data_IF_176753837370
#
_entry.id   IF_176753837370
#
_cell.length_a   1.000
_cell.length_b   1.000
_cell.length_c   1.000
_cell.angle_alpha   90.00
_cell.angle_beta   90.00
_cell.angle_gamma   90.00
#
_symmetry.space_group_name_H-M   'P 1'
#
loop_
_entity.id
_entity.type
_entity.pdbx_description
1 polymer ?
#
# COMPACT_ATOMS: atom_id res chain seq x y z
N UNK A 1 -0.43 8.22 19.57
CA UNK A 1 0.13 9.50 18.93
C UNK A 1 1.79 9.76 19.52
N UNK A 2 2.67 10.09 19.09
CA UNK A 2 3.81 10.55 19.60
C UNK A 2 4.22 11.31 19.17
N UNK A 3 4.88 12.67 20.58
CA UNK A 3 5.29 13.98 20.11
C UNK A 3 6.89 13.82 20.03
N UNK A 4 7.42 14.46 19.39
CA UNK A 4 8.88 14.84 19.15
C UNK A 4 9.21 16.01 19.81
N UNK A 5 8.75 16.62 20.72
CA UNK A 5 9.40 18.16 21.03
C UNK A 5 7.87 18.90 20.61
N UNK A 6 7.99 19.51 19.73
CA UNK A 6 6.57 20.07 19.28
C UNK A 6 6.04 19.75 17.91
N UNK A 7 6.37 18.62 17.43
CA UNK A 7 6.06 17.53 16.11
C UNK A 7 4.94 16.47 16.45
N UNK A 8 3.77 16.51 16.91
CA UNK A 8 2.77 15.56 16.88
C UNK A 8 3.20 14.32 15.66
N UNK A 9 3.73 12.97 15.83
CA UNK A 9 3.48 12.02 15.30
C UNK A 9 1.99 11.02 15.43
N UNK A 10 1.74 10.45 14.34
CA UNK A 10 0.39 9.42 14.90
C UNK A 10 1.12 8.16 13.73
N UNK A 11 0.67 7.04 14.68
CA UNK A 11 1.15 5.88 13.56
C UNK A 11 -0.12 5.20 13.29
N UNK A 12 -0.06 4.40 12.22
CA UNK A 12 -1.41 4.17 11.66
C UNK A 12 -0.99 3.09 11.06
N UNK A 13 -1.87 1.67 11.62
CA UNK A 13 -1.60 -0.03 11.32
C UNK A 13 -1.94 -0.02 10.15
N UNK A 14 -1.25 -0.68 9.25
CA UNK A 14 -1.72 -0.80 7.87
C UNK A 14 -1.52 -2.16 7.64
N UNK A 15 -1.82 -3.44 8.29
CA UNK A 15 -1.69 -4.69 7.66
C UNK A 15 -1.83 -5.06 6.56
N UNK A 16 -1.99 -6.34 6.07
CA UNK A 16 -1.91 -6.49 4.51
C UNK A 16 -0.40 -6.88 3.57
N UNK A 17 0.34 -5.71 3.66
CA UNK A 17 1.08 -6.23 2.44
C UNK A 17 2.08 -6.83 3.74
N UNK A 18 2.18 -6.52 4.64
CA UNK A 18 2.70 -7.67 5.64
C UNK A 18 1.91 -7.06 7.32
N UNK A 19 1.62 -8.25 8.58
CA UNK A 19 0.86 -7.87 9.33
C UNK A 19 1.43 -6.33 10.62
N UNK A 20 2.68 -6.80 10.88
CA UNK A 20 3.22 -5.04 11.37
C UNK A 20 3.19 -3.79 10.54
N UNK A 21 2.97 -3.99 8.84
CA UNK A 21 3.09 -2.40 8.20
C UNK A 21 2.36 -1.20 9.14
N UNK A 22 3.25 0.23 8.82
CA UNK A 22 2.58 1.07 9.64
C UNK A 22 2.81 1.94 8.82
N UNK A 23 2.21 3.20 8.67
CA UNK A 23 2.08 4.72 7.96
C UNK A 23 2.25 5.38 9.21
N UNK A 24 3.29 6.71 9.31
CA UNK A 24 3.25 7.51 10.25
C UNK A 24 3.00 8.92 9.73
N UNK A 25 2.18 9.25 10.70
CA UNK A 25 1.42 10.82 9.71
C UNK A 25 2.31 11.69 10.75
N UNK A 26 2.97 12.94 9.99
CA UNK A 26 3.25 14.49 10.14
C UNK A 26 2.18 14.68 10.51
N UNK A 27 1.61 15.49 11.69
CA UNK A 27 0.23 15.96 11.44
C UNK A 27 0.35 17.38 11.14
N UNK A 28 2.00 17.90 11.55
CA UNK A 28 2.37 19.26 11.77
C UNK A 28 2.79 19.92 10.34
N UNK A 29 3.37 18.49 9.70
CA UNK A 29 3.72 18.95 8.16
C UNK A 29 3.19 18.42 7.13
N UNK A 30 2.08 17.52 7.59
CA UNK A 30 0.83 17.40 6.43
C UNK A 30 1.37 16.23 5.63
N UNK A 31 2.02 15.43 6.14
CA UNK A 31 3.23 14.12 5.62
C UNK A 31 2.86 12.80 5.82
N UNK A 32 2.69 11.91 5.21
CA UNK A 32 2.48 10.71 5.49
C UNK A 32 3.30 9.64 4.81
N UNK A 33 4.48 9.34 5.59
CA UNK A 33 5.35 7.86 5.35
C UNK A 33 4.80 6.57 5.16
N UNK A 34 4.40 6.02 4.00
CA UNK A 34 3.13 5.40 4.19
C UNK A 34 4.21 4.00 4.03
N UNK A 35 5.59 3.81 3.96
CA UNK A 35 6.11 2.44 3.99
C UNK A 35 5.65 1.60 2.43
N UNK A 36 5.63 0.03 2.96
CA UNK A 36 5.68 -0.45 1.04
C UNK A 36 4.14 -0.40 0.85
N UNK A 37 3.31 -0.13 1.98
CA UNK A 37 1.77 -0.54 1.43
C UNK A 37 0.70 0.38 0.35
N UNK A 38 1.38 1.80 0.68
CA UNK A 38 0.99 3.00 -0.43
C UNK A 38 2.26 3.34 -1.53
N UNK A 39 2.67 2.78 -2.57
CA UNK A 39 3.55 3.29 -3.74
C UNK A 39 2.89 3.07 -4.97
N UNK A 40 3.88 3.65 -5.48
CA UNK A 40 3.94 3.19 -7.53
C UNK A 40 4.46 2.40 -7.59
N UNK A 41 5.57 1.42 -7.07
CA UNK A 41 6.14 0.93 -7.66
C UNK A 41 5.94 -0.49 -7.54
N UNK A 42 6.77 -1.77 -7.52
CA UNK A 42 6.16 -2.94 -6.77
C UNK A 42 5.48 -3.49 -6.17
N UNK A 43 4.52 -3.78 -5.26
CA UNK A 43 3.56 -4.11 -3.87
C UNK A 43 3.73 -5.46 -4.26
N UNK A 44 4.75 -6.12 -3.44
CA UNK A 44 4.76 -7.50 -2.95
C UNK A 44 3.54 -8.25 -1.93
N UNK A 45 2.50 -8.88 -2.86
CA UNK A 45 1.63 -9.71 -2.47
C UNK A 45 1.28 -10.75 -2.45
N UNK A 46 2.61 -11.51 -2.29
CA UNK A 46 2.34 -12.76 -1.97
C UNK A 46 3.15 -13.70 -1.05
N UNK A 47 3.52 -14.80 -0.89
CA UNK A 47 4.24 -15.48 0.36
C UNK A 47 3.03 -15.27 1.69
N UNK A 48 4.00 -15.97 2.89
CA UNK A 48 3.17 -16.12 3.96
C UNK A 48 2.82 -14.61 4.65
N UNK A 49 1.91 -14.06 5.27
CA UNK A 49 1.44 -13.55 5.70
C UNK A 49 0.98 -11.96 5.18
N UNK A 50 0.97 -11.89 4.12
CA UNK A 50 0.17 -11.78 3.17
C UNK A 50 -1.42 -11.33 2.39
N UNK A 51 -2.41 -10.31 3.23
CA UNK A 51 -3.77 -10.52 3.58
C UNK A 51 -3.97 -9.63 2.27
N UNK A 52 -5.16 -9.66 1.09
CA UNK A 52 -5.23 -8.92 0.19
C UNK A 52 -6.55 -8.13 0.74
N UNK A 53 -7.34 -8.97 2.08
CA UNK A 53 -8.62 -7.93 2.45
C UNK A 53 -8.14 -6.89 3.73
N UNK A 54 -6.97 -7.29 4.49
CA UNK A 54 -6.39 -6.78 5.18
C UNK A 54 -5.82 -5.39 4.41
N UNK A 55 -5.28 -5.42 3.39
CA UNK A 55 -4.74 -4.59 2.84
C UNK A 55 -5.66 -3.45 2.08
N UNK A 56 -6.89 -4.16 1.50
CA UNK A 56 -7.85 -3.22 1.30
C UNK A 56 -8.45 -2.31 2.26
N UNK A 57 -8.38 -3.18 3.93
CA UNK A 57 -9.07 -2.48 4.46
C UNK A 57 -8.30 -1.20 5.17
N UNK A 58 -7.01 -1.47 4.79
CA UNK A 58 -5.86 -0.26 5.29
C UNK A 58 -5.99 0.89 4.41
N UNK A 59 -5.94 0.38 2.85
CA UNK A 59 -6.11 1.66 2.40
C UNK A 59 -7.20 2.46 2.21
N UNK A 60 -8.61 1.69 2.82
CA UNK A 60 -9.70 2.69 3.10
C UNK A 60 -9.39 3.50 4.59
N UNK A 61 -8.63 2.63 5.26
CA UNK A 61 -8.69 3.49 6.82
C UNK A 61 -7.69 4.73 6.46
N UNK A 62 -7.11 4.31 5.38
CA UNK A 62 -5.99 5.69 5.18
C UNK A 62 -7.16 7.28 4.29
N UNK A 63 -7.42 6.80 3.66
CA UNK A 63 -8.75 7.18 2.61
C UNK A 63 -9.13 8.21 3.87
N UNK A 64 -9.93 7.56 5.29
CA UNK A 64 -10.25 8.83 5.67
C UNK A 64 -9.17 9.69 6.36
N UNK A 65 -8.14 9.88 6.57
CA UNK A 65 -7.23 10.90 6.84
C UNK A 65 -6.53 11.37 6.03
N UNK A 66 -7.13 11.27 4.55
CA UNK A 66 -6.47 12.23 3.47
C UNK A 66 -6.88 13.81 3.46
N UNK A 67 -7.65 14.38 4.81
CA UNK A 67 -7.60 15.84 4.78
C UNK A 67 -6.51 16.20 5.56
N UNK A 68 -5.68 15.00 6.33
CA UNK A 68 -4.89 15.96 7.23
C UNK A 68 -3.14 15.55 6.65
N UNK A 69 -2.98 15.16 5.41
CA UNK A 69 -2.16 15.04 4.93
C UNK A 69 -1.76 15.70 3.37
N UNK A 70 -0.85 16.30 2.72
CA UNK A 70 -0.93 16.68 1.48
C UNK A 70 -0.14 15.77 0.36
N UNK A 71 1.28 15.12 0.95
CA UNK A 71 2.23 13.92 0.24
C UNK A 71 2.42 13.31 1.20
N UNK A 72 2.83 12.08 0.34
CA UNK A 72 3.18 11.25 0.54
C UNK A 72 4.44 10.39 1.03
N UNK A 73 5.08 10.02 1.05
CA UNK A 73 6.49 9.73 1.22
C UNK A 73 6.75 7.79 1.26
N UNK A 74 6.32 7.76 0.39
CA UNK A 74 6.53 5.87 0.17
C UNK A 74 8.09 5.35 0.34
N UNK A 75 8.14 3.76 0.97
CA UNK A 75 9.48 2.97 0.86
C UNK A 75 10.58 2.82 -0.13
N UNK A 76 9.28 2.85 -1.67
CA UNK A 76 10.28 2.42 -2.70
C UNK A 76 9.04 3.27 -3.80
N UNK A 77 9.62 3.22 -5.30
CA UNK A 77 8.55 3.96 -6.44
C UNK A 77 9.13 5.18 -6.57
N UNK A 78 8.10 6.11 -6.57
CA UNK A 78 8.15 7.66 -7.36
C UNK A 78 7.70 8.45 -5.41
N UNK A 79 8.59 9.59 -4.97
CA UNK A 79 8.51 9.87 -4.18
C UNK A 79 8.74 11.60 -4.60
N UNK A 80 7.61 12.30 -3.54
CA UNK A 80 6.27 11.95 -3.27
C UNK A 80 5.56 11.63 -4.35
N UNK A 81 4.41 11.54 -3.38
CA UNK A 81 3.52 10.77 -4.45
C UNK A 81 2.27 11.70 -3.78
N UNK A 82 0.75 11.95 -4.62
CA UNK A 82 -0.09 12.46 -4.39
C UNK A 82 -1.06 11.28 -3.17
N UNK A 83 -2.09 12.02 -2.54
CA UNK A 83 -3.12 11.09 -1.12
C UNK A 83 -4.08 10.59 -2.39
N UNK A 84 -4.01 11.05 -3.86
CA UNK A 84 -5.18 10.07 -4.62
C UNK A 84 -4.79 8.97 -5.04
N UNK A 85 -3.24 8.32 -5.02
CA UNK A 85 -2.91 7.08 -5.42
C UNK A 85 -3.51 6.22 -4.12
N UNK A 86 -3.83 6.29 -3.08
CA UNK A 86 -4.43 5.84 -1.94
C UNK A 86 -6.03 5.16 -2.94
N UNK A 87 -6.56 5.65 -3.38
CA UNK A 87 -8.15 5.36 -4.21
C UNK A 87 -7.57 4.70 -4.74
N UNK A 88 -6.88 5.44 -5.91
CA UNK A 88 -6.26 4.52 -7.17
C UNK A 88 -5.92 2.87 -7.04
N UNK A 89 -4.96 3.25 -5.56
CA UNK A 89 -4.32 1.30 -5.75
C UNK A 89 -5.65 0.63 -5.01
N UNK A 90 -7.07 0.84 -4.58
CA UNK A 90 -7.28 0.37 -3.39
C UNK A 90 -8.73 0.12 -4.58
N UNK A 91 -8.93 0.67 -5.88
CA UNK A 91 -9.87 0.36 -7.03
C UNK A 91 -8.93 -0.89 -7.81
N UNK A 92 -7.68 -0.24 -8.04
CA UNK A 92 -7.04 -1.10 -8.80
C UNK A 92 -6.64 -2.38 -8.15
N UNK A 93 -6.51 -2.41 -7.10
CA UNK A 93 -6.56 -3.82 -6.14
C UNK A 93 -7.53 -4.40 -6.66
N UNK A 94 -8.96 -4.00 -6.11
CA UNK A 94 -10.73 -4.90 -6.48
C UNK A 94 -10.06 -5.52 -7.70
N UNK A 95 -10.36 -4.66 -8.59
CA UNK A 95 -10.38 -4.51 -10.36
C UNK A 95 -9.38 -5.95 -10.31
N UNK A 96 -8.41 -5.98 -9.94
CA UNK A 96 -7.15 -7.49 -9.84
C UNK A 96 -7.66 -8.54 -9.19
N UNK A 97 -8.59 -8.22 -8.21
CA UNK A 97 -8.87 -9.56 -7.47
C UNK A 97 -10.42 -10.23 -8.44
N UNK A 98 -10.68 -9.02 -8.76
CA UNK A 98 -12.13 -9.49 -9.42
C UNK A 98 -11.82 -9.79 -11.49
N UNK A 99 -10.30 -10.08 -11.36
CA UNK A 99 -10.12 -10.85 -12.78
C UNK A 99 -10.00 -9.68 -14.34
N UNK A 100 -9.64 -8.51 -13.81
CA UNK A 100 -9.86 -7.36 -14.77
C UNK A 100 -8.82 -7.23 -15.21
N UNK A 101 -7.61 -7.58 -14.79
CA UNK A 101 -6.21 -7.71 -15.78
C UNK A 101 -5.57 -9.01 -15.81
N UNK A 102 -4.62 -8.89 -17.25
CA UNK A 102 -4.13 -9.97 -17.31
C UNK A 102 -2.91 -10.43 -16.84
N UNK A 103 -2.36 -11.04 -15.81
CA UNK A 103 -0.98 -11.04 -15.49
C UNK A 103 0.25 -11.70 -16.37
N UNK A 104 1.18 -11.72 -16.35
CA UNK A 104 2.72 -11.79 -16.68
C UNK A 104 3.19 -12.63 -15.57
N UNK A 105 3.90 -13.92 -16.02
CA UNK A 105 4.79 -14.50 -15.79
C UNK A 105 5.70 -14.29 -14.34
N UNK A 106 6.36 -14.09 -13.44
CA UNK A 106 7.02 -13.56 -12.06
C UNK A 106 7.93 -14.27 -11.75
N UNK A 107 9.51 -14.57 -11.56
CA UNK A 107 9.90 -15.07 -10.25
C UNK A 107 10.56 -14.42 -9.43
N UNK A 108 10.31 -14.55 -8.06
CA UNK A 108 11.25 -13.57 -7.30
C UNK A 108 11.84 -15.03 -6.35
N UNK A 109 12.98 -15.00 -5.73
CA UNK A 109 13.39 -15.56 -4.67
C UNK A 109 13.37 -16.69 -4.91
N UNK A 110 13.04 -17.79 -6.35
CA UNK A 110 12.80 -18.47 -6.76
C UNK A 110 11.12 -19.28 -6.85
N UNK A 111 10.47 -18.63 -5.98
CA UNK A 111 9.09 -18.31 -6.34
C UNK A 111 8.20 -18.12 -7.65
N UNK A 112 7.69 -18.65 -8.09
CA UNK A 112 6.83 -18.46 -9.46
C UNK A 112 5.43 -17.42 -9.16
N UNK A 113 5.48 -16.08 -9.51
CA UNK A 113 4.42 -15.52 -8.72
C UNK A 113 3.79 -14.84 -10.07
N UNK A 114 2.41 -14.09 -9.90
CA UNK A 114 2.20 -13.29 -11.30
C UNK A 114 1.96 -11.78 -11.16
N UNK A 115 2.67 -11.27 -11.95
CA UNK A 115 2.62 -9.78 -12.30
C UNK A 115 1.87 -9.44 -12.74
N UNK A 116 0.93 -7.96 -12.12
CA UNK A 116 -0.06 -7.07 -12.17
C UNK A 116 0.22 -6.12 -12.84
N UNK A 117 0.30 -5.31 -13.67
CA UNK A 117 0.11 -3.88 -14.06
C UNK A 117 -1.49 -3.41 -14.45
N UNK A 118 -1.36 -3.19 -13.23
CA UNK A 118 -2.72 -2.09 -12.72
C UNK A 118 -2.31 -1.08 -13.01
N UNK A 119 -1.79 -0.65 -14.01
CA UNK A 119 -1.47 1.33 -14.17
C UNK A 119 -0.68 2.11 -13.61
N UNK A 120 -1.38 2.28 -11.70
CA UNK A 120 -0.54 2.95 -11.06
C UNK A 120 0.44 2.27 -10.31
N UNK A 121 0.57 1.09 -10.25
CA UNK A 121 1.31 0.22 -9.47
C UNK A 121 1.69 -1.15 -10.11
N UNK A 122 2.51 -1.70 -9.59
CA UNK A 122 2.43 -3.17 -10.21
C UNK A 122 2.38 -4.21 -8.95
N UNK A 123 1.81 -4.60 -8.81
CA UNK A 123 0.99 -6.17 -7.89
C UNK A 123 1.99 -7.35 -8.05
N UNK A 124 2.71 -8.32 -7.04
CA UNK A 124 3.28 -9.85 -7.80
C UNK A 124 2.26 -10.12 -6.66
N UNK A 125 1.32 -10.98 -7.67
CA UNK A 125 0.44 -11.56 -6.24
C UNK A 125 0.45 -13.26 -6.51
N UNK A 126 0.08 -14.20 -5.88
CA UNK A 126 -0.36 -15.56 -6.27
C UNK A 126 -1.98 -16.25 -6.37
N UNK A 127 -2.45 -14.87 -5.59
CA UNK A 127 -4.07 -15.56 -5.79
C UNK A 127 -4.42 -15.59 -4.78
N UNK A 128 -3.57 -15.75 -3.59
CA UNK A 128 -4.03 -16.36 -2.38
C UNK A 128 -4.12 -15.14 -1.47
N UNK A 129 -5.04 -15.62 -0.07
CA UNK A 129 -4.92 -14.48 0.73
C UNK A 129 -6.19 -13.53 0.83
N UNK A 130 -7.65 -14.13 0.18
CA UNK A 130 -8.60 -13.37 -0.01
C UNK A 130 -9.49 -14.56 0.69
N UNK A 131 -9.27 -14.66 2.18
CA UNK A 131 -10.40 -15.41 2.78
C UNK A 131 -11.27 -14.03 3.12
#
# INVERSE_FOLDING_TARGET
MIGLGDRPLEIIALPGHTPGSIGILDISKRVLISGDPVQDGMIFMFGVQREMHAYLHSLKKLARYRDRFDTIYPSHGTFPVSPNLIDALHDAAVDMMSGKYEPSAAEIHGKKVKCYDVGVAKFLWDGEGIN
#
